data_IF_954582592165
#
_entry.id   IF_954582592165
#
_cell.length_a   1.000
_cell.length_b   1.000
_cell.length_c   1.000
_cell.angle_alpha   90.00
_cell.angle_beta   90.00
_cell.angle_gamma   90.00
#
_symmetry.space_group_name_H-M   'P 1'
#
loop_
_entity.id
_entity.type
_entity.pdbx_description
1 polymer ?
#
# COMPACT_ATOMS: atom_id res chain seq x y z
N UNK A 1 2.16 11.28 -2.75
CA UNK A 1 2.77 10.52 -1.63
C UNK A 1 3.98 10.04 -2.54
N UNK A 2 4.98 9.97 -1.12
CA UNK A 2 6.23 9.58 -1.29
C UNK A 2 6.39 8.53 -0.13
N UNK A 3 7.29 7.64 0.18
CA UNK A 3 7.86 7.36 1.72
C UNK A 3 8.21 5.60 1.40
N UNK A 4 8.84 5.43 2.47
CA UNK A 4 9.50 4.13 2.64
C UNK A 4 9.08 2.74 3.63
N UNK A 5 8.98 1.65 3.48
CA UNK A 5 8.86 0.65 4.46
C UNK A 5 9.09 1.01 5.56
N UNK A 6 10.40 1.46 5.87
CA UNK A 6 11.36 1.49 6.90
C UNK A 6 10.17 2.78 8.02
N UNK A 7 9.72 3.53 8.06
CA UNK A 7 8.94 4.23 8.54
C UNK A 7 7.43 4.31 9.26
N UNK A 8 7.23 2.26 8.77
CA UNK A 8 6.13 2.09 9.18
C UNK A 8 5.97 1.70 10.87
N UNK A 9 4.76 2.44 11.66
CA UNK A 9 4.86 2.26 12.76
C UNK A 9 4.44 0.37 13.23
N UNK A 10 3.86 -0.38 12.45
CA UNK A 10 3.61 -1.39 12.86
C UNK A 10 4.32 -2.48 11.60
N UNK A 11 5.25 -2.81 11.85
CA UNK A 11 6.32 -3.04 10.94
C UNK A 11 5.51 -4.85 10.24
N UNK A 12 5.97 -5.20 8.80
CA UNK A 12 5.03 -5.91 8.40
C UNK A 12 5.05 -7.43 8.80
N UNK A 13 6.28 -8.17 9.42
CA UNK A 13 6.43 -9.46 10.11
C UNK A 13 5.13 -9.50 11.23
N UNK A 14 5.45 -8.32 11.91
CA UNK A 14 4.43 -8.37 13.62
C UNK A 14 2.92 -8.63 13.50
N UNK A 15 2.71 -7.76 11.93
CA UNK A 15 1.47 -7.20 11.70
C UNK A 15 0.73 -8.33 11.25
N UNK A 16 1.09 -9.25 9.96
CA UNK A 16 1.09 -10.14 9.70
C UNK A 16 0.47 -11.48 10.79
N UNK A 17 1.58 -11.50 11.80
CA UNK A 17 1.21 -11.92 12.73
C UNK A 17 -0.08 -11.92 14.03
N UNK A 18 -0.37 -10.60 13.92
CA UNK A 18 -1.54 -9.95 14.44
C UNK A 18 -2.64 -10.29 13.84
N UNK A 19 -2.62 -10.35 12.78
CA UNK A 19 -3.86 -9.84 12.10
C UNK A 19 -4.29 -11.68 12.13
N UNK A 20 -2.97 -12.50 11.58
CA UNK A 20 -3.46 -14.10 11.67
C UNK A 20 -4.30 -14.64 12.93
N UNK A 21 -4.07 -13.57 14.43
CA UNK A 21 -5.00 -14.09 15.16
C UNK A 21 -6.54 -14.09 15.11
N UNK A 22 -6.82 -12.86 13.99
CA UNK A 22 -8.54 -12.76 14.41
C UNK A 22 -9.08 -13.49 12.80
N UNK A 23 -8.35 -13.62 11.74
CA UNK A 23 -8.62 -13.72 10.24
C UNK A 23 -7.19 -15.61 9.88
N UNK A 24 -8.02 -16.05 9.24
CA UNK A 24 -6.98 -16.79 8.63
C UNK A 24 -6.66 -16.27 7.73
N UNK A 25 -5.38 -16.37 7.26
CA UNK A 25 -4.64 -15.74 6.31
C UNK A 25 -4.47 -16.91 5.30
N UNK A 26 -5.08 -17.09 4.22
CA UNK A 26 -4.97 -18.47 3.00
C UNK A 26 -3.69 -18.22 2.07
N UNK A 27 -3.26 -18.61 1.34
CA UNK A 27 -2.70 -18.55 -0.08
C UNK A 27 -3.21 -17.62 -1.25
N UNK A 28 -2.66 -16.52 -1.45
CA UNK A 28 -3.30 -15.31 -2.46
C UNK A 28 -3.92 -14.39 -1.71
N UNK A 29 -3.90 -14.83 -0.32
CA UNK A 29 -4.56 -13.24 0.28
C UNK A 29 -3.69 -11.64 0.20
N UNK A 30 -3.97 -11.15 0.42
CA UNK A 30 -2.85 -9.87 -0.24
C UNK A 30 -3.41 -8.58 1.58
N UNK A 31 -2.01 -8.51 1.71
CA UNK A 31 -2.07 -7.63 3.03
C UNK A 31 -1.95 -6.41 2.73
N UNK A 32 -2.80 -5.10 2.93
CA UNK A 32 -2.34 -4.18 2.84
C UNK A 32 -1.46 -3.09 4.12
N UNK A 33 -0.54 -2.49 4.07
CA UNK A 33 0.19 -2.41 5.11
C UNK A 33 0.49 -0.87 5.58
N UNK A 34 -0.70 -0.35 5.19
CA UNK A 34 -0.78 1.12 5.20
C UNK A 34 -0.45 1.70 4.43
N UNK A 35 -0.83 3.42 4.40
CA UNK A 35 -0.06 4.76 3.52
C UNK A 35 0.97 5.26 4.30
N UNK A 36 1.84 6.10 3.74
CA UNK A 36 2.56 7.39 3.91
C UNK A 36 1.57 8.99 4.38
N UNK A 37 2.23 9.83 4.20
CA UNK A 37 1.66 10.98 4.45
C UNK A 37 1.36 11.27 3.07
N UNK A 38 0.48 12.37 2.70
CA UNK A 38 0.38 12.70 1.35
C UNK A 38 -1.74 12.37 0.90
N UNK A 39 -2.03 11.54 1.27
CA UNK A 39 -3.46 11.45 1.02
C UNK A 39 -4.28 12.87 0.61
N UNK A 40 -5.19 12.33 -0.74
CA UNK A 40 -5.63 13.70 -1.09
C UNK A 40 -6.38 13.31 -1.98
N UNK A 41 -7.56 13.97 -2.72
CA UNK A 41 -8.56 13.92 -3.40
C UNK A 41 -8.01 13.27 -4.51
N UNK A 42 -8.80 12.33 -6.06
CA UNK A 42 -8.46 12.30 -6.93
C UNK A 42 -9.99 12.66 -7.68
N UNK A 43 -9.77 13.13 -9.00
CA UNK A 43 -10.74 13.53 -9.90
C UNK A 43 -10.32 13.01 -10.96
N UNK A 44 -11.81 12.64 -11.85
CA UNK A 44 -11.58 12.19 -13.46
C UNK A 44 -10.98 12.80 -14.73
N UNK A 45 -10.05 12.19 -15.39
CA UNK A 45 -8.57 13.29 -16.05
C UNK A 45 -7.83 12.60 -15.47
N UNK A 46 -7.49 12.26 -14.30
CA UNK A 46 -6.23 12.86 -13.89
C UNK A 46 -5.19 11.29 -14.15
N UNK A 47 -4.14 11.80 -14.35
CA UNK A 47 -3.09 11.29 -14.44
C UNK A 47 -2.09 10.79 -13.26
N UNK A 48 -1.82 9.27 -13.49
CA UNK A 48 -1.42 9.20 -11.92
C UNK A 48 -0.25 8.03 -12.24
N UNK A 49 1.33 8.13 -12.16
CA UNK A 49 2.30 7.48 -11.94
C UNK A 49 2.54 6.76 -10.20
N UNK A 50 2.47 5.60 -10.55
CA UNK A 50 3.10 5.08 -9.69
C UNK A 50 4.35 4.49 -9.73
N UNK A 51 4.96 4.59 -8.58
CA UNK A 51 6.45 3.75 -8.70
C UNK A 51 6.85 2.69 -7.27
N UNK A 52 7.60 2.01 -7.21
CA UNK A 52 7.84 0.48 -6.54
C UNK A 52 9.67 0.15 -7.15
N UNK A 53 10.51 0.25 -5.90
CA UNK A 53 11.82 -0.40 -6.02
C UNK A 53 12.11 -0.17 -7.51
N UNK A 54 12.07 0.97 -8.17
CA UNK A 54 12.74 1.10 -9.83
C UNK A 54 11.69 0.65 -10.83
N UNK A 55 10.34 0.02 -10.55
CA UNK A 55 9.15 -0.17 -11.45
C UNK A 55 8.41 1.10 -11.39
N UNK A 56 7.86 1.28 -12.55
CA UNK A 56 6.81 2.15 -12.62
C UNK A 56 5.14 1.91 -13.55
N UNK A 57 4.18 2.45 -13.12
CA UNK A 57 3.01 2.09 -13.86
C UNK A 57 2.33 3.28 -13.93
N UNK A 58 1.46 3.58 -15.22
CA UNK A 58 0.92 5.36 -15.42
C UNK A 58 -0.10 4.55 -16.37
N UNK A 59 -1.47 5.77 -15.20
CA UNK A 59 -2.70 5.25 -15.40
C UNK A 59 -3.35 6.41 -15.00
N UNK A 60 -4.92 6.27 -15.36
CA UNK A 60 -5.56 7.39 -15.82
C UNK A 60 -7.36 7.05 -14.53
N UNK A 61 -7.58 8.27 -14.01
CA UNK A 61 -9.36 8.01 -13.53
C UNK A 61 -9.92 8.48 -14.54
N UNK A 62 -10.81 7.57 -14.82
CA UNK A 62 -11.81 7.55 -15.44
C UNK A 62 -13.08 8.36 -15.30
#
# INVERSE_FOLDING_TARGET
QQGTTADMIHKIVPLIAYMSKFFTLKAGDVVLTGTPDGVGPLQSGDELTVTFDGHSLATRVL
#
